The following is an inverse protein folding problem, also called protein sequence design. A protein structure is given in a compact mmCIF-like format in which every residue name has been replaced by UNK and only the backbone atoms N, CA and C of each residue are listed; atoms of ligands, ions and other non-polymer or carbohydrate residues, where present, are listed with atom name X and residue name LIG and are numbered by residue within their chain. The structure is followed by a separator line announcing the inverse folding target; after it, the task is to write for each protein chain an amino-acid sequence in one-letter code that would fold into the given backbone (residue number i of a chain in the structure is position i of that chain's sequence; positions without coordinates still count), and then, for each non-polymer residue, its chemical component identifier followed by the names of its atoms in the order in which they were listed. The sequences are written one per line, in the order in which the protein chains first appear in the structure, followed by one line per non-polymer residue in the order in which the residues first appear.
data_IF_114826551745
#
_entry.id   IF_114826551745
#
_cell.length_a   1.000
_cell.length_b   1.000
_cell.length_c   1.000
_cell.angle_alpha   90.00
_cell.angle_beta   90.00
_cell.angle_gamma   90.00
#
_symmetry.space_group_name_H-M   'P 1'
#
loop_
_entity.id
_entity.type
_entity.pdbx_description
1 polymer ?
#
# COMPACT_ATOMS: atom_id res chain seq x y z
N UNK A 1 -2.73 6.26 36.55
CA UNK A 1 -1.50 4.87 36.27
C UNK A 1 -0.43 6.05 36.90
N UNK A 2 0.65 6.09 37.12
CA UNK A 2 1.87 6.31 36.54
C UNK A 2 2.78 5.81 35.85
N UNK A 3 3.55 6.63 34.51
CA UNK A 3 4.31 5.70 33.42
C UNK A 3 5.27 5.22 34.15
N UNK A 4 5.55 3.93 33.47
CA UNK A 4 6.70 2.95 33.62
C UNK A 4 8.15 3.61 33.35
N UNK A 5 8.16 4.55 32.13
CA UNK A 5 9.53 5.58 31.66
C UNK A 5 8.70 6.54 31.20
N UNK A 6 9.22 7.71 31.31
CA UNK A 6 8.83 9.11 30.22
C UNK A 6 10.14 9.97 30.53
N UNK A 7 9.37 10.13 28.90
CA UNK A 7 10.19 11.94 28.84
C UNK A 7 9.44 12.95 28.23
N UNK A 8 9.73 13.93 27.59
CA UNK A 8 9.01 15.11 27.32
C UNK A 8 7.90 14.51 26.22
N UNK A 9 8.21 14.23 25.77
CA UNK A 9 7.95 13.78 24.21
C UNK A 9 7.26 12.56 23.76
N UNK A 10 7.30 11.48 25.17
CA UNK A 10 6.73 10.37 24.84
C UNK A 10 6.89 9.74 26.26
N UNK A 11 5.91 8.57 26.73
CA UNK A 11 5.96 7.97 27.59
C UNK A 11 5.59 6.45 27.39
N UNK A 12 6.31 5.02 28.32
CA UNK A 12 4.94 3.71 28.50
C UNK A 12 4.13 3.92 29.63
N UNK A 13 2.96 3.18 29.54
CA UNK A 13 1.88 2.97 30.41
C UNK A 13 1.24 1.60 30.41
N UNK A 14 0.81 1.54 31.19
CA UNK A 14 -0.41 0.26 31.59
C UNK A 14 0.61 -0.93 32.13
N UNK A 15 0.09 -2.17 31.73
CA UNK A 15 0.60 -3.30 31.87
C UNK A 15 1.04 -4.05 30.69
N UNK A 16 2.33 -4.81 30.46
CA UNK A 16 3.18 -5.30 29.66
C UNK A 16 1.98 -6.57 28.59
N UNK A 17 1.50 -6.49 27.60
CA UNK A 17 0.76 -7.36 27.01
C UNK A 17 1.08 -8.41 26.89
N UNK A 18 2.67 -8.73 26.51
CA UNK A 18 3.35 -10.04 26.52
C UNK A 18 4.61 -10.03 26.74
N UNK A 19 5.21 -10.28 27.34
CA UNK A 19 6.69 -10.19 28.08
C UNK A 19 6.77 -8.50 28.10
N UNK A 20 7.83 -7.96 27.69
CA UNK A 20 8.34 -6.60 27.92
C UNK A 20 7.47 -5.30 26.78
N UNK A 21 6.54 -6.01 26.10
CA UNK A 21 5.67 -4.99 25.63
C UNK A 21 4.43 -4.35 26.13
N UNK A 22 5.25 -3.13 26.03
CA UNK A 22 3.92 -2.04 26.75
C UNK A 22 3.38 -1.11 25.61
N UNK A 23 2.48 -0.44 25.64
CA UNK A 23 1.99 1.07 25.13
C UNK A 23 2.74 2.22 25.41
N UNK A 24 3.48 2.25 24.44
CA UNK A 24 4.08 3.42 24.28
C UNK A 24 3.38 4.69 23.15
N UNK A 25 3.53 5.53 24.21
CA UNK A 25 2.29 6.96 23.71
C UNK A 25 3.31 8.14 23.25
N UNK A 26 2.89 8.74 22.63
CA UNK A 26 3.99 9.95 22.00
C UNK A 26 2.98 10.94 21.29
N UNK A 27 3.29 12.30 21.28
CA UNK A 27 2.35 13.31 21.13
C UNK A 27 3.27 13.31 19.62
N UNK A 28 2.75 14.10 18.40
CA UNK A 28 3.35 14.73 17.15
C UNK A 28 1.81 15.71 16.78
N UNK A 29 2.15 16.75 16.11
CA UNK A 29 1.39 17.86 15.58
C UNK A 29 0.00 18.24 16.90
N UNK A 30 0.22 17.75 17.94
CA UNK A 30 -0.58 18.33 18.64
C UNK A 30 -2.22 17.00 18.34
N UNK A 31 -1.32 15.83 18.20
CA UNK A 31 -2.36 14.51 17.89
C UNK A 31 -1.25 13.70 19.11
N UNK A 32 -2.24 12.81 19.71
CA UNK A 32 -2.02 11.46 20.31
C UNK A 32 -1.69 10.08 19.90
N UNK A 33 -0.56 9.37 19.76
CA UNK A 33 -0.40 7.83 18.93
C UNK A 33 -0.05 7.32 20.27
N UNK A 34 -0.45 6.23 19.63
CA UNK A 34 0.05 4.83 20.50
C UNK A 34 0.94 4.02 19.54
N UNK A 35 1.99 2.98 19.80
CA UNK A 35 2.65 1.75 19.28
C UNK A 35 2.85 0.61 20.76
N UNK A 36 2.57 -0.36 19.92
CA UNK A 36 3.00 -1.57 21.28
C UNK A 36 4.72 -1.83 20.58
N UNK A 37 5.76 -1.49 21.94
CA UNK A 37 7.07 -1.36 22.70
C UNK A 37 7.35 -2.31 23.14
N UNK A 38 8.90 -2.65 23.45
CA UNK A 38 9.33 -2.89 24.32
C UNK A 38 9.92 -1.84 25.11
N UNK A 39 10.05 -2.41 26.70
CA UNK A 39 10.03 -1.35 27.51
C UNK A 39 11.66 -1.50 27.53
N UNK A 40 12.38 -1.80 27.42
CA UNK A 40 13.90 -2.06 27.25
C UNK A 40 14.43 -1.11 25.83
N UNK A 41 13.45 -0.73 24.85
CA UNK A 41 13.66 -0.39 23.59
C UNK A 41 14.35 1.45 24.19
N UNK A 42 15.96 2.05 23.66
CA UNK A 42 16.56 2.67 23.54
C UNK A 42 15.45 3.75 23.38
N UNK A 43 16.05 5.18 23.65
CA UNK A 43 15.55 6.44 23.76
C UNK A 43 16.06 6.41 22.19
N UNK A 44 17.26 5.98 21.42
CA UNK A 44 17.32 6.40 20.55
C UNK A 44 16.35 5.89 19.51
N UNK A 45 16.41 4.84 19.64
CA UNK A 45 15.28 3.85 18.68
C UNK A 45 13.78 4.08 18.88
N UNK A 46 13.04 4.47 20.00
CA UNK A 46 11.95 5.44 19.94
C UNK A 46 12.06 6.78 18.91
N UNK A 47 12.66 7.58 19.73
CA UNK A 47 12.57 8.95 18.67
C UNK A 47 13.08 8.81 17.41
N UNK A 48 14.17 7.36 16.84
CA UNK A 48 14.08 6.96 15.49
C UNK A 48 12.65 6.66 15.33
N UNK A 49 12.03 6.06 15.67
CA UNK A 49 10.74 5.67 15.40
C UNK A 49 9.50 6.19 15.37
N UNK A 50 9.70 7.32 16.11
CA UNK A 50 8.42 8.64 15.97
C UNK A 50 8.66 9.68 14.90
N UNK A 51 10.33 9.66 14.48
CA UNK A 51 10.41 10.38 13.85
C UNK A 51 10.16 9.74 12.13
N UNK A 52 10.44 8.60 12.26
CA UNK A 52 10.18 7.76 10.71
C UNK A 52 7.98 7.84 10.70
N UNK A 53 7.57 7.56 11.70
CA UNK A 53 6.48 7.57 11.29
C UNK A 53 5.37 9.15 11.73
N UNK A 54 5.95 10.23 11.49
CA UNK A 54 6.34 11.58 11.70
C UNK A 54 6.58 12.07 10.18
N UNK A 55 7.89 11.44 9.34
CA UNK A 55 7.93 11.46 7.70
C UNK A 55 6.65 11.00 7.55
N UNK A 56 6.45 9.67 7.36
CA UNK A 56 5.30 9.14 6.95
C UNK A 56 3.85 9.57 6.69
N UNK A 57 3.87 10.29 7.79
CA UNK A 57 2.38 11.11 7.90
C UNK A 57 2.21 12.78 7.06
N UNK A 58 3.79 13.15 7.20
CA UNK A 58 4.01 14.19 6.22
C UNK A 58 3.91 13.98 4.88
N UNK A 59 4.47 12.46 4.65
CA UNK A 59 4.92 12.68 3.09
C UNK A 59 3.81 13.03 2.13
N UNK A 60 3.96 13.61 1.53
CA UNK A 60 2.62 14.72 0.00
C UNK A 60 3.85 14.43 -0.89
N UNK A 61 4.31 13.64 -1.94
CA UNK A 61 5.55 13.63 -3.00
C UNK A 61 4.38 14.16 -3.91
N UNK A 62 5.49 15.05 -4.72
CA UNK A 62 4.99 15.61 -6.31
C UNK A 62 4.87 14.68 -7.12
N UNK A 63 3.30 14.78 -8.03
CA UNK A 63 2.79 13.80 -9.06
C UNK A 63 4.04 14.28 -10.30
N UNK A 64 4.40 13.01 -10.87
CA UNK A 64 5.20 13.11 -12.18
C UNK A 64 4.45 13.11 -13.24
N UNK A 65 4.66 13.59 -14.75
CA UNK A 65 3.67 13.51 -15.54
C UNK A 65 4.89 13.14 -16.10
N UNK A 66 4.80 12.03 -17.00
CA UNK A 66 5.76 11.52 -17.72
C UNK A 66 5.65 11.89 -19.44
N UNK A 67 6.30 11.38 -20.39
CA UNK A 67 6.36 11.83 -21.93
C UNK A 67 4.61 10.74 -21.93
N UNK A 68 4.10 11.39 -22.78
CA UNK A 68 2.96 10.75 -23.89
C UNK A 68 3.37 10.15 -24.96
N UNK A 69 3.07 8.77 -24.81
CA UNK A 69 2.84 7.51 -25.81
C UNK A 69 2.27 7.64 -26.58
N UNK A 70 1.96 7.58 -27.99
CA UNK A 70 0.79 7.67 -29.13
C UNK A 70 0.67 6.24 -29.70
N UNK A 71 -0.35 5.76 -29.40
CA UNK A 71 -0.61 4.41 -30.20
C UNK A 71 -1.87 3.93 -30.76
N UNK A 72 -1.64 2.98 -31.83
CA UNK A 72 -3.41 2.58 -32.06
C UNK A 72 -3.68 1.68 -31.49
N UNK A 73 -4.78 1.65 -30.86
CA UNK A 73 -5.57 0.63 -29.94
C UNK A 73 -6.84 -0.03 -31.09
N UNK A 74 -6.85 -1.14 -30.96
CA UNK A 74 -8.14 -1.80 -32.28
C UNK A 74 -9.38 -1.67 -31.42
N UNK A 75 -9.69 -1.83 -29.86
CA UNK A 75 -10.98 -1.46 -29.17
C UNK A 75 -11.28 -0.07 -29.78
N UNK A 76 -10.71 0.80 -29.80
CA UNK A 76 -10.70 1.92 -30.17
C UNK A 76 -10.92 2.36 -31.43
N UNK A 77 -10.18 1.60 -32.48
CA UNK A 77 -10.07 1.82 -33.58
C UNK A 77 -9.36 3.13 -34.10
N UNK A 78 -8.63 3.74 -33.16
CA UNK A 78 -7.97 4.68 -33.38
C UNK A 78 -6.59 4.68 -32.28
N UNK A 79 -5.44 6.00 -32.89
CA UNK A 79 -4.51 6.34 -32.03
C UNK A 79 -4.98 6.85 -30.80
N UNK A 80 -4.52 6.41 -29.99
CA UNK A 80 -4.86 7.01 -27.84
C UNK A 80 -3.31 7.44 -27.63
N UNK A 81 -3.83 8.33 -26.69
CA UNK A 81 -2.69 8.72 -26.04
C UNK A 81 -2.39 8.47 -24.45
N UNK A 82 -1.64 8.33 -24.24
CA UNK A 82 -1.04 7.12 -22.86
C UNK A 82 0.17 8.33 -22.11
N UNK A 83 -0.25 8.67 -21.25
CA UNK A 83 0.49 9.77 -20.16
C UNK A 83 0.53 8.96 -19.32
N UNK A 84 1.74 8.34 -18.80
CA UNK A 84 2.14 7.69 -17.53
C UNK A 84 2.49 8.61 -16.36
N UNK A 85 1.96 8.70 -15.07
CA UNK A 85 2.05 9.20 -13.61
C UNK A 85 3.02 8.46 -13.03
N UNK A 86 3.62 9.32 -12.00
CA UNK A 86 4.67 8.99 -11.24
C UNK A 86 4.30 9.35 -10.24
N UNK A 87 5.43 9.18 -9.08
CA UNK A 87 5.46 9.96 -8.30
C UNK A 87 7.07 9.05 -7.16
N UNK A 88 7.87 10.40 -6.53
CA UNK A 88 8.92 9.99 -5.91
C UNK A 88 8.61 9.51 -4.44
N UNK A 89 9.43 8.34 -4.17
CA UNK A 89 9.31 7.34 -3.01
C UNK A 89 10.60 6.85 -2.62
N UNK A 90 11.65 7.29 -1.55
CA UNK A 90 12.84 6.19 -1.27
C UNK A 90 13.73 6.35 -2.30
N UNK A 91 13.89 7.89 -2.78
CA UNK A 91 14.38 7.56 -4.05
C UNK A 91 14.44 7.61 -5.41
N UNK A 92 13.45 6.42 -5.49
CA UNK A 92 12.95 6.13 -6.55
C UNK A 92 11.34 6.65 -7.27
N UNK A 93 11.79 7.12 -8.42
CA UNK A 93 10.38 7.22 -9.08
C UNK A 93 9.36 5.91 -9.36
N UNK A 94 7.98 5.84 -8.52
CA UNK A 94 7.84 5.22 -8.85
C UNK A 94 6.24 5.07 -9.85
N UNK A 95 6.05 4.74 -10.30
CA UNK A 95 4.61 3.99 -11.48
C UNK A 95 3.69 4.00 -11.08
N UNK A 96 2.59 5.27 -11.41
CA UNK A 96 1.18 4.82 -10.78
C UNK A 96 -0.03 4.17 -11.79
N UNK A 97 -0.13 4.53 -12.96
CA UNK A 97 -0.68 4.59 -14.18
C UNK A 97 -0.40 5.60 -15.48
N UNK A 98 -0.97 4.81 -16.31
CA UNK A 98 -1.42 5.58 -17.26
C UNK A 98 -2.54 6.22 -17.96
N UNK A 99 -2.65 7.65 -17.93
CA UNK A 99 -4.03 8.42 -17.95
C UNK A 99 -3.89 7.99 -19.74
N UNK A 100 -5.53 7.54 -20.09
CA UNK A 100 -5.77 7.15 -21.56
C UNK A 100 -6.65 8.38 -21.97
N UNK A 101 -6.11 9.10 -22.99
CA UNK A 101 -7.08 9.98 -23.56
C UNK A 101 -6.99 9.82 -25.57
N UNK A 102 -7.78 11.03 -25.26
CA UNK A 102 -7.23 11.20 -27.31
C UNK A 102 -8.35 9.73 -28.25
N UNK A 103 -9.17 8.86 -27.17
CA UNK A 103 -9.79 7.84 -27.62
C UNK A 103 -11.04 7.63 -28.58
N UNK A 104 -11.09 8.83 -29.03
CA UNK A 104 -12.22 9.17 -30.43
C UNK A 104 -13.41 9.57 -29.16
N UNK A 105 -13.94 8.88 -28.01
CA UNK A 105 -14.93 8.80 -27.35
C UNK A 105 -14.79 9.63 -26.50
N UNK A 106 -15.27 10.61 -26.08
CA UNK A 106 -15.38 11.87 -24.71
C UNK A 106 -15.40 11.38 -22.91
N UNK A 107 -16.65 10.34 -23.59
CA UNK A 107 -17.19 9.28 -22.07
C UNK A 107 -16.19 8.57 -21.78
N UNK A 108 -15.48 7.97 -22.62
CA UNK A 108 -14.27 6.89 -22.58
C UNK A 108 -13.20 7.89 -21.75
N UNK A 109 -12.77 8.92 -22.45
CA UNK A 109 -11.76 9.65 -21.86
C UNK A 109 -12.09 10.48 -20.32
N UNK A 110 -13.34 10.73 -20.06
CA UNK A 110 -14.01 11.23 -19.00
C UNK A 110 -14.43 9.88 -17.74
N UNK A 111 -13.98 8.60 -18.36
CA UNK A 111 -13.92 7.58 -17.02
C UNK A 111 -12.59 7.29 -16.73
N UNK A 112 -11.81 7.13 -17.82
CA UNK A 112 -10.29 7.35 -18.11
C UNK A 112 -9.59 8.46 -16.77
N UNK A 113 -10.23 10.07 -17.07
CA UNK A 113 -9.68 11.01 -16.03
C UNK A 113 -10.81 10.66 -14.69
N UNK A 114 -11.73 10.01 -14.95
CA UNK A 114 -12.54 9.73 -13.24
C UNK A 114 -11.49 8.60 -12.57
N UNK A 115 -11.22 7.92 -13.64
CA UNK A 115 -10.35 6.52 -12.41
C UNK A 115 -9.10 7.11 -11.82
N UNK A 116 -8.38 7.95 -13.17
CA UNK A 116 -7.36 8.38 -12.81
C UNK A 116 -7.10 9.43 -11.06
N UNK A 117 -8.22 10.04 -11.24
CA UNK A 117 -8.44 10.99 -9.64
C UNK A 117 -8.72 9.98 -8.80
N UNK A 118 -9.76 8.69 -9.09
CA UNK A 118 -9.75 7.96 -8.00
C UNK A 118 -8.35 7.37 -7.35
N UNK A 119 -7.71 6.85 -8.56
CA UNK A 119 -6.14 6.10 -8.02
C UNK A 119 -5.39 7.09 -7.19
N UNK A 120 -5.47 8.44 -7.58
CA UNK A 120 -4.80 9.35 -6.84
C UNK A 120 -5.34 9.47 -5.44
N UNK A 121 -6.16 9.37 -5.23
CA UNK A 121 -6.97 9.26 -3.94
C UNK A 121 -6.99 8.71 -2.91
N UNK A 122 -6.78 7.55 -3.33
CA UNK A 122 -6.44 5.99 -2.84
C UNK A 122 -5.39 6.06 -2.34
N UNK A 123 -4.32 6.65 -3.09
CA UNK A 123 -2.73 6.83 -2.97
C UNK A 123 -2.39 8.21 -1.78
N UNK A 124 -3.44 9.20 -1.62
CA UNK A 124 -3.42 9.46 -0.26
C UNK A 124 -3.86 9.39 0.69
N UNK A 125 -5.14 8.42 0.62
CA UNK A 125 -5.40 7.95 2.11
C UNK A 125 -4.91 6.89 2.32
N UNK A 126 -4.07 6.04 1.37
CA UNK A 126 -3.14 4.68 1.88
C UNK A 126 -1.28 5.29 1.87
N UNK A 127 -1.55 6.83 1.91
CA UNK A 127 -0.19 7.24 2.47
C UNK A 127 0.79 6.48 1.60
N UNK A 128 0.71 6.36 0.32
CA UNK A 128 1.41 6.31 -0.94
C UNK A 128 1.91 5.01 -0.71
N UNK A 129 1.23 3.94 0.15
CA UNK A 129 1.64 3.02 0.40
C UNK A 129 1.48 1.77 -0.31
N UNK A 130 0.24 1.89 -0.81
CA UNK A 130 -0.25 1.34 -2.13
C UNK A 130 -1.42 1.55 -3.13
N UNK A 131 -1.85 1.02 -3.92
CA UNK A 131 -2.86 0.86 -4.88
C UNK A 131 -3.70 -0.07 -4.80
N UNK A 132 -5.02 -0.10 -5.11
CA UNK A 132 -5.68 -1.05 -5.61
C UNK A 132 -6.16 -0.97 -6.94
N UNK A 133 -5.98 -2.06 -7.66
CA UNK A 133 -6.39 -2.03 -9.28
C UNK A 133 -7.81 -2.93 -9.50
N UNK A 134 -8.38 -3.57 -9.16
CA UNK A 134 -9.20 -4.47 -8.59
C UNK A 134 -9.12 -5.28 -7.52
N UNK A 135 -10.24 -5.63 -6.19
CA UNK A 135 -10.38 -6.91 -5.33
C UNK A 135 -11.77 -6.28 -5.14
N UNK A 136 -12.60 -7.46 -4.39
CA UNK A 136 -13.52 -7.23 -3.84
C UNK A 136 -13.35 -6.46 -2.61
N UNK A 137 -11.90 -6.47 -1.89
CA UNK A 137 -11.99 -5.52 -0.67
C UNK A 137 -10.88 -4.24 -0.99
N UNK A 138 -11.31 -3.61 -0.88
CA UNK A 138 -9.68 -2.63 -1.31
C UNK A 138 -9.02 -2.16 -0.63
N UNK A 139 -9.52 -2.34 0.56
CA UNK A 139 -8.45 -2.26 1.68
C UNK A 139 -7.42 -3.85 2.17
N UNK A 140 -6.57 -3.26 2.19
CA UNK A 140 -5.72 -4.73 1.86
C UNK A 140 -5.75 -5.56 3.50
N UNK A 141 -5.67 -4.26 4.08
CA UNK A 141 -5.38 -5.27 5.68
C UNK A 141 -6.77 -5.81 5.64
N UNK A 142 -8.32 -4.63 5.64
CA UNK A 142 -9.46 -5.54 5.62
C UNK A 142 -9.86 -6.84 4.38
N UNK A 143 -8.80 -6.90 3.44
CA UNK A 143 -8.63 -7.96 2.88
C UNK A 143 -8.24 -9.16 3.17
N UNK A 144 -6.98 -9.13 3.90
CA UNK A 144 -6.12 -10.27 4.73
C UNK A 144 -7.13 -10.44 5.49
N UNK A 145 -7.55 -9.92 6.59
CA UNK A 145 -9.13 -10.09 7.69
C UNK A 145 -9.85 -11.16 7.27
N UNK A 146 -10.75 -10.55 5.98
CA UNK A 146 -11.63 -11.72 5.75
C UNK A 146 -11.31 -12.68 5.12
N UNK A 147 -9.75 -12.94 4.49
CA UNK A 147 -9.26 -14.59 3.56
C UNK A 147 -9.07 -15.12 5.15
N UNK A 148 -8.76 -14.57 6.05
CA UNK A 148 -8.41 -15.24 7.73
C UNK A 148 -10.16 -15.85 7.92
N UNK A 149 -10.93 -14.88 8.43
CA UNK A 149 -12.35 -15.04 8.54
C UNK A 149 -13.16 -15.84 8.06
N UNK A 150 -12.72 -15.98 6.89
CA UNK A 150 -13.22 -16.88 6.12
C UNK A 150 -12.84 -18.57 5.84
N UNK A 151 -11.56 -18.61 6.33
CA UNK A 151 -10.14 -19.44 5.68
C UNK A 151 -10.28 -20.09 4.21
N UNK A 152 -9.98 -18.95 3.52
CA UNK A 152 -10.23 -18.34 1.70
C UNK A 152 -8.52 -19.23 1.40
N UNK A 153 -8.30 -19.39 0.47
CA UNK A 153 -7.41 -19.93 -0.46
C UNK A 153 -7.05 -19.06 -1.65
N UNK A 154 -5.79 -18.30 -1.19
CA UNK A 154 -5.26 -17.87 -2.98
C UNK A 154 -4.76 -18.63 -3.81
N UNK A 155 -5.50 -18.45 -5.49
CA UNK A 155 -5.15 -18.85 -6.33
C UNK A 155 -3.81 -18.41 -6.82
N UNK A 156 -2.60 -19.15 -7.30
CA UNK A 156 -1.83 -18.56 -8.04
C UNK A 156 -1.53 -19.30 -9.51
N UNK A 157 -2.19 -18.00 -10.41
CA UNK A 157 -1.63 -18.43 -11.41
C UNK A 157 -0.49 -17.48 -12.37
N UNK A 158 0.91 -18.47 -12.11
CA UNK A 158 1.63 -18.09 -12.55
C UNK A 158 3.26 -17.42 -10.97
N UNK A 159 2.95 -16.22 -10.76
CA UNK A 159 3.32 -15.52 -9.65
C UNK A 159 2.26 -14.61 -9.00
N UNK A 160 2.57 -14.95 -7.35
CA UNK A 160 1.90 -14.33 -6.86
C UNK A 160 2.46 -12.31 -6.66
N UNK A 161 3.82 -12.81 -7.00
CA UNK A 161 4.48 -11.10 -7.06
C UNK A 161 5.06 -10.83 -8.18
N UNK A 162 4.75 -10.11 -8.79
CA UNK A 162 5.51 -9.16 -10.15
C UNK A 162 6.36 -8.09 -9.81
N UNK A 163 7.50 -8.29 -9.51
CA UNK A 163 8.43 -7.16 -9.09
C UNK A 163 8.64 -5.76 -10.61
N UNK A 164 8.64 -4.72 -10.25
CA UNK A 164 8.78 -3.71 -11.46
C UNK A 164 10.63 -3.74 -11.63
N UNK A 165 10.81 -3.77 -12.86
CA UNK A 165 12.21 -4.10 -13.18
C UNK A 165 13.76 -3.33 -12.22
N UNK A 166 13.18 -1.79 -11.69
CA UNK A 166 13.98 -1.18 -11.13
C UNK A 166 13.98 -1.01 -9.21
N UNK A 167 12.71 -2.46 -9.06
CA UNK A 167 11.84 -2.49 -7.83
C UNK A 167 11.28 -1.29 -7.10
N UNK A 168 10.94 -0.63 -7.88
CA UNK A 168 10.06 0.83 -7.28
C UNK A 168 8.76 0.34 -6.88
N UNK A 169 8.39 -0.66 -7.42
CA UNK A 169 6.76 -0.92 -6.52
C UNK A 169 6.87 -3.19 -6.86
N UNK A 170 5.78 -3.39 -5.94
CA UNK A 170 5.88 -5.02 -6.32
C UNK A 170 3.83 -4.67 -6.23
N UNK A 171 3.70 -5.37 -7.09
CA UNK A 171 2.65 -6.07 -7.84
C UNK A 171 2.23 -7.06 -7.28
N UNK A 172 0.92 -7.48 -6.31
CA UNK A 172 0.42 -8.56 -5.66
C UNK A 172 -1.18 -8.58 -6.09
N UNK A 173 -0.78 -10.08 -6.99
CA UNK A 173 -2.39 -10.41 -7.80
C UNK A 173 -2.40 -11.44 -7.60
N UNK A 174 -3.72 -12.38 -7.48
CA UNK A 174 -4.00 -13.30 -7.68
C UNK A 174 -5.79 -13.17 -8.06
N UNK A 175 -6.05 -15.04 -7.50
CA UNK A 175 -7.39 -14.99 -7.41
C UNK A 175 -7.63 -15.45 -5.88
N UNK A 176 -9.03 -15.52 -5.32
CA UNK A 176 -9.70 -15.96 -4.23
C UNK A 176 -10.35 -17.26 -4.75
N UNK A 177 -9.58 -18.41 -4.50
CA UNK A 177 -10.54 -19.78 -5.18
C UNK A 177 -11.58 -20.04 -4.75
N UNK A 178 -12.36 -19.88 -3.57
CA UNK A 178 -13.59 -19.95 -3.63
C UNK A 178 -14.47 -19.12 -3.75
N UNK A 179 -14.01 -17.95 -4.35
CA UNK A 179 -15.10 -16.74 -4.80
C UNK A 179 -15.13 -16.60 -6.55
N UNK A 180 -13.54 -17.14 -6.93
CA UNK A 180 -13.60 -16.87 -8.57
C UNK A 180 -13.07 -15.50 -8.22
N UNK A 181 -12.71 -14.73 -7.68
CA UNK A 181 -12.26 -13.43 -7.54
C UNK A 181 -11.00 -13.12 -7.44
N UNK A 182 -10.76 -12.14 -8.94
CA UNK A 182 -9.31 -11.26 -8.95
C UNK A 182 -9.12 -10.42 -8.16
N UNK A 183 -8.09 -10.23 -7.58
CA UNK A 183 -7.67 -9.09 -7.20
C UNK A 183 -5.72 -8.81 -7.52
N UNK A 184 -5.50 -7.74 -7.44
CA UNK A 184 -4.72 -6.65 -7.77
C UNK A 184 -4.63 -5.62 -6.99
N UNK A 185 -3.31 -5.41 -6.30
CA UNK A 185 -2.10 -4.42 -5.52
C UNK A 185 -1.26 -3.95 -6.08
N UNK A 186 -1.33 -3.25 -5.93
CA UNK A 186 0.44 -2.67 -6.36
C UNK A 186 1.19 -1.96 -4.74
N UNK A 187 1.90 -2.29 -4.57
CA UNK A 187 2.44 -1.82 -3.03
C UNK A 187 4.20 -1.37 -3.76
N UNK A 188 4.06 -0.25 -2.98
CA UNK A 188 5.23 1.01 -2.71
C UNK A 188 6.30 0.85 -1.48
N UNK A 189 5.29 0.86 -0.71
CA UNK A 189 5.97 0.63 0.55
C UNK A 189 6.86 -1.02 1.01
N UNK A 190 8.36 -0.85 1.40
CA UNK A 190 8.92 -1.77 1.37
C UNK A 190 8.31 -2.62 3.20
N UNK A 191 7.85 -1.93 3.94
CA UNK A 191 7.31 -2.53 5.29
C UNK A 191 6.16 -3.17 5.17
N UNK A 192 5.05 -2.27 4.18
CA UNK A 192 3.51 -3.08 3.75
C UNK A 192 4.56 -3.96 3.36
N UNK A 193 4.98 -4.42 2.38
CA UNK A 193 5.50 -5.46 1.36
C UNK A 193 6.09 -6.70 2.37
N UNK A 194 6.81 -6.37 3.26
CA UNK A 194 6.96 -7.22 4.81
C UNK A 194 5.83 -7.73 5.30
N UNK A 195 5.07 -6.98 5.86
CA UNK A 195 3.99 -7.49 6.31
C UNK A 195 3.18 -8.36 5.75
N UNK A 196 2.99 -7.61 4.48
CA UNK A 196 1.88 -8.80 3.51
C UNK A 196 2.99 -10.12 3.54
N UNK A 197 4.35 -10.33 3.45
CA UNK A 197 4.57 -11.29 3.75
C UNK A 197 4.82 -12.21 4.93
N UNK A 198 4.67 -11.35 5.62
CA UNK A 198 4.07 -11.90 7.09
C UNK A 198 2.72 -12.70 7.35
N UNK A 199 1.46 -11.86 6.33
CA UNK A 199 0.19 -12.65 6.42
C UNK A 199 0.07 -13.89 5.71
N UNK A 200 0.45 -13.99 4.78
CA UNK A 200 0.76 -14.98 3.65
C UNK A 200 1.22 -16.37 4.55
N UNK A 201 1.79 -16.21 5.51
CA UNK A 201 2.27 -17.37 6.18
C UNK A 201 1.03 -18.08 6.69
N UNK A 202 0.09 -17.27 7.08
CA UNK A 202 -1.17 -18.27 7.91
C UNK A 202 -2.37 -18.24 6.62
N UNK A 203 -2.05 -18.16 5.47
CA UNK A 203 -2.78 -18.06 4.52
C UNK A 203 -2.93 -19.89 3.24
N UNK A 204 -3.73 -20.19 2.95
CA UNK A 204 -3.38 -21.13 2.15
C UNK A 204 -3.20 -20.67 0.92
N UNK A 205 -2.60 -21.62 -0.14
CA UNK A 205 -2.52 -21.21 -1.38
C UNK A 205 -2.54 -22.25 -2.24
N UNK A 206 -2.70 -22.41 -3.72
CA UNK A 206 -2.89 -23.31 -4.25
C UNK A 206 -2.52 -22.78 -5.61
N UNK A 207 -1.26 -23.72 -6.48
CA UNK A 207 -0.51 -23.02 -7.52
C UNK A 207 -0.72 -24.71 -8.42
N UNK A 208 -1.34 -23.40 -9.44
CA UNK A 208 -2.20 -24.30 -10.58
C UNK A 208 -1.24 -24.95 -11.93
N UNK A 209 0.10 -23.87 -11.96
CA UNK A 209 0.98 -24.03 -12.76
C UNK A 209 2.22 -23.39 -12.39
N UNK A 210 3.88 -23.31 -12.86
CA UNK A 210 4.47 -22.67 -12.63
C UNK A 210 5.29 -22.17 -14.09
#
# INVERSE_FOLDING_TARGET
MPPKRQHCNWFFVGEAYSGNLYDLCFRLAGRYFKALRPLTASDSSIEAMISEFANRLSFRPALIKGNTVRQYVSWYNTTVAYTPYFFERDGKQCFIYSLCSETGRDMDDKRHRREMAYRLLELRRNRYGYLTFYSHISNIFEFFKWLRDNHYTLEVHGRLFSFANDRSYVDFSGNVLEYSAAFHYRIYSRELFTNIIGQLRRIKRHQLWK
#
